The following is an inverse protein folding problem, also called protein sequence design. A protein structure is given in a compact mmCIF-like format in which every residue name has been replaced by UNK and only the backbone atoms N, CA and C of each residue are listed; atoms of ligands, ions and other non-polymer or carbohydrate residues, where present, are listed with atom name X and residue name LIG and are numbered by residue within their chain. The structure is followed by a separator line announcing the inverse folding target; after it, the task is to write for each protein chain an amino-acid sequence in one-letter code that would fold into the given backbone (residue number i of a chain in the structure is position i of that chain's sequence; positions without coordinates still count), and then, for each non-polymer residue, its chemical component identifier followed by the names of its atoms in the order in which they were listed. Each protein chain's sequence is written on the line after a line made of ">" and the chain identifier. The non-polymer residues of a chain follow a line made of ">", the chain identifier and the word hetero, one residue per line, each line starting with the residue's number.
data_IF_420709325034
#
_entry.id   IF_420709325034
#
_cell.length_a   1.000
_cell.length_b   1.000
_cell.length_c   1.000
_cell.angle_alpha   90.00
_cell.angle_beta   90.00
_cell.angle_gamma   90.00
#
_symmetry.space_group_name_H-M   'P 1'
#
loop_
_entity.id
_entity.type
_entity.pdbx_description
1 polymer ?
#
# COMPACT_ATOMS: atom_id res chain seq x y z
N UNK A 1 -5.88 -12.47 2.51
CA UNK A 1 -5.38 -11.92 1.89
C UNK A 1 -5.30 -10.70 1.76
N UNK A 2 -3.80 -10.25 1.72
CA UNK A 2 -3.76 -8.55 1.07
C UNK A 2 -3.41 -8.17 0.26
N UNK A 3 -4.12 -6.87 -0.68
CA UNK A 3 -3.83 -6.43 -1.56
C UNK A 3 -2.91 -5.64 -1.85
N UNK A 4 -2.24 -5.86 -2.71
CA UNK A 4 -0.57 -4.89 -3.22
C UNK A 4 -0.93 -4.09 -4.57
N UNK A 5 -0.40 -2.76 -4.28
CA UNK A 5 -0.57 -1.90 -5.70
C UNK A 5 0.79 -0.86 -5.33
N UNK A 6 0.75 -0.17 -6.55
CA UNK A 6 2.55 0.51 -6.11
C UNK A 6 1.95 1.54 -7.63
N UNK A 7 2.51 2.90 -7.57
CA UNK A 7 3.06 3.54 -9.00
C UNK A 7 4.76 2.75 -9.07
N UNK A 8 5.23 3.36 -10.50
CA UNK A 8 6.57 3.28 -10.45
C UNK A 8 7.83 3.43 -9.94
N UNK A 9 6.94 4.34 -8.30
CA UNK A 9 8.10 4.92 -7.52
C UNK A 9 7.64 3.99 -6.50
N UNK A 10 7.01 2.96 -6.04
CA UNK A 10 6.97 2.18 -5.20
C UNK A 10 7.38 0.88 -5.70
N UNK A 11 7.70 0.59 -6.70
CA UNK A 11 7.83 -1.01 -7.34
C UNK A 11 9.01 -1.64 -6.48
N UNK A 12 10.30 -1.12 -6.57
CA UNK A 12 11.43 -1.99 -5.59
C UNK A 12 10.75 -2.20 -3.90
N UNK A 13 10.33 -1.14 -3.04
CA UNK A 13 9.42 -1.36 -2.24
C UNK A 13 8.59 -2.82 -2.06
N UNK A 14 7.74 -2.74 -3.05
CA UNK A 14 7.03 -3.40 -3.55
C UNK A 14 7.64 -4.74 -3.30
N UNK A 15 8.44 -5.00 -4.21
CA UNK A 15 9.33 -6.93 -4.24
C UNK A 15 9.71 -6.45 -2.87
N UNK A 16 10.26 -5.89 -1.97
CA UNK A 16 10.75 -6.36 -0.66
C UNK A 16 9.33 -6.77 0.44
N UNK A 17 8.38 -6.29 0.36
CA UNK A 17 7.06 -6.53 0.76
C UNK A 17 6.46 -7.97 0.44
N UNK A 18 6.48 -7.92 -0.78
CA UNK A 18 6.38 -9.63 -1.28
C UNK A 18 7.44 -10.44 -0.89
N UNK A 19 8.67 -10.28 -0.42
CA UNK A 19 9.04 -11.32 -0.13
C UNK A 19 9.02 -11.63 1.69
N UNK A 20 8.94 -10.08 2.00
CA UNK A 20 8.34 -10.20 3.70
C UNK A 20 7.29 -11.35 3.69
N UNK A 21 6.19 -10.83 3.01
CA UNK A 21 4.72 -11.36 2.85
C UNK A 21 5.14 -13.27 2.92
N UNK A 22 5.93 -13.53 1.86
CA UNK A 22 6.29 -15.28 1.68
C UNK A 22 6.79 -15.27 2.57
N UNK A 23 7.90 -14.78 3.30
CA UNK A 23 8.56 -15.74 4.69
C UNK A 23 7.72 -15.88 5.52
N UNK A 24 6.62 -14.83 5.60
CA UNK A 24 5.93 -15.21 7.42
C UNK A 24 4.51 -15.71 6.45
N UNK A 25 4.53 -16.49 5.11
CA UNK A 25 3.23 -17.52 4.87
C UNK A 25 1.96 -16.48 4.53
N UNK A 26 1.91 -15.45 4.21
CA UNK A 26 1.16 -14.46 4.48
C UNK A 26 0.45 -14.29 2.81
N UNK A 27 -0.97 -14.75 2.33
CA UNK A 27 -1.17 -15.00 1.26
C UNK A 27 -1.45 -12.71 0.89
N UNK A 28 -1.07 -12.66 -0.48
CA UNK A 28 -1.29 -11.85 -1.19
C UNK A 28 -1.17 -12.11 -2.83
N UNK A 29 -2.01 -10.58 -3.40
CA UNK A 29 -2.42 -10.10 -4.79
C UNK A 29 -1.74 -9.36 -4.76
N UNK A 30 -0.76 -9.22 -6.53
CA UNK A 30 -0.06 -8.00 -6.39
C UNK A 30 -1.25 -7.41 -7.93
N UNK A 31 -1.73 -6.06 -7.83
CA UNK A 31 -2.55 -5.53 -8.44
C UNK A 31 -1.70 -4.73 -9.63
N UNK A 32 -0.46 -4.61 -9.52
CA UNK A 32 0.49 -3.67 -10.25
C UNK A 32 1.00 -2.50 -8.94
N UNK A 33 2.37 -2.19 -9.72
CA UNK A 33 2.46 -1.52 -11.04
C UNK A 33 3.36 -3.09 -11.33
N UNK A 34 3.96 -3.52 -12.62
CA UNK A 34 4.98 -4.83 -12.53
C UNK A 34 6.31 -3.89 -13.15
N UNK A 35 6.40 -2.72 -12.99
CA UNK A 35 7.76 -2.38 -14.00
C UNK A 35 8.45 -0.47 -13.01
N UNK A 36 8.98 -0.56 -13.50
CA UNK A 36 9.74 1.02 -12.86
C UNK A 36 9.22 1.65 -13.76
N UNK A 37 8.54 1.69 -14.90
CA UNK A 37 7.78 2.37 -16.03
C UNK A 37 6.95 3.71 -15.44
N UNK A 38 7.04 4.26 -15.80
CA UNK A 38 5.97 5.93 -15.11
C UNK A 38 4.44 5.44 -15.23
N UNK A 39 3.55 5.06 -14.69
CA UNK A 39 2.09 4.58 -14.46
C UNK A 39 1.70 5.41 -13.54
N UNK A 40 0.04 5.76 -14.12
CA UNK A 40 -0.80 6.54 -13.46
C UNK A 40 -1.11 5.69 -12.28
N UNK A 41 -0.69 6.42 -11.12
CA UNK A 41 -1.27 5.74 -9.62
C UNK A 41 -2.39 5.43 -9.35
N UNK A 42 -3.37 6.56 -9.63
CA UNK A 42 -4.77 6.37 -9.19
C UNK A 42 -5.36 5.19 -10.21
N UNK A 43 -5.19 4.77 -11.01
CA UNK A 43 -5.78 3.37 -11.42
C UNK A 43 -5.30 1.87 -10.48
N UNK A 44 -3.77 2.25 -9.60
CA UNK A 44 -3.36 1.31 -8.97
C UNK A 44 -4.35 1.16 -7.23
N UNK A 45 -4.47 2.51 -7.15
CA UNK A 45 -5.12 3.08 -5.85
C UNK A 45 -6.53 2.03 -6.15
N UNK A 46 -6.99 2.59 -7.34
CA UNK A 46 -8.91 1.98 -7.79
C UNK A 46 -8.34 0.46 -7.50
N UNK A 47 -7.86 -0.25 -8.15
CA UNK A 47 -7.64 -1.79 -8.05
C UNK A 47 -7.82 -2.37 -6.86
N UNK A 48 -6.63 -1.68 -5.71
CA UNK A 48 -6.86 -1.79 -4.67
C UNK A 48 -7.87 -2.30 -3.63
N UNK A 49 -8.47 -0.56 -3.95
CA UNK A 49 -9.92 -0.59 -3.10
C UNK A 49 -10.86 -1.51 -3.62
N UNK A 50 -10.76 -1.43 -5.22
CA UNK A 50 -12.53 -2.46 -5.23
C UNK A 50 -11.72 -3.84 -4.86
N UNK A 51 -10.41 -4.61 -4.84
CA UNK A 51 -10.41 -5.81 -4.09
C UNK A 51 -11.08 -6.02 -2.61
N UNK A 52 -10.83 -4.76 -2.05
CA UNK A 52 -11.24 -5.23 -0.17
C UNK A 52 -12.57 -4.84 -0.06
N UNK A 53 -13.41 -3.91 -1.26
CA UNK A 53 -14.75 -3.70 -1.08
C UNK A 53 -15.80 -5.04 -2.08
N UNK A 54 -14.78 -5.57 -2.33
CA UNK A 54 -15.86 -6.76 -3.23
C UNK A 54 -15.27 -7.66 -2.35
N UNK A 55 -14.97 -7.89 -1.64
CA UNK A 55 -14.37 -8.91 -0.38
C UNK A 55 -13.41 -10.15 -0.80
N UNK A 56 -12.77 -9.37 -2.26
CA UNK A 56 -11.32 -10.54 -2.39
C UNK A 56 -10.26 -10.40 -1.60
N UNK A 57 -9.73 -9.48 -0.84
CA UNK A 57 -9.43 -9.04 -0.05
C UNK A 57 -9.56 -8.58 1.46
N UNK A 58 -8.53 -8.80 2.48
CA UNK A 58 -9.06 -7.92 4.24
C UNK A 58 -8.48 -6.60 3.59
N UNK A 59 -7.29 -6.68 3.33
CA UNK A 59 -6.46 -5.31 4.03
C UNK A 59 -5.30 -5.08 2.94
N UNK A 60 -5.00 -3.88 2.39
CA UNK A 60 -4.23 -3.48 1.21
C UNK A 60 -2.92 -2.81 1.70
N UNK A 61 -1.91 -2.84 0.67
CA UNK A 61 -0.86 -1.93 0.82
C UNK A 61 -0.35 -1.09 -0.33
N UNK A 62 -0.23 -0.04 -0.63
CA UNK A 62 -0.35 0.91 -1.72
C UNK A 62 0.82 1.83 -1.13
N UNK A 63 1.72 1.22 -2.28
CA UNK A 63 3.23 2.27 -1.90
C UNK A 63 3.45 3.62 -3.19
N UNK A 64 4.00 4.85 -2.57
CA UNK A 64 4.25 5.27 -4.21
C UNK A 64 5.27 6.57 -3.20
N UNK A 65 5.87 7.01 -4.47
CA UNK A 65 7.02 8.15 -3.81
C UNK A 65 6.39 9.01 -2.61
N UNK A 66 5.41 9.29 -2.32
CA UNK A 66 4.83 10.11 -1.00
C UNK A 66 3.61 9.48 -0.25
N UNK A 67 3.02 8.61 -0.67
CA UNK A 67 1.85 7.75 0.20
C UNK A 67 0.66 8.24 -0.44
N UNK A 68 1.40 9.89 -0.51
CA UNK A 68 0.07 10.89 -0.13
C UNK A 68 -1.00 11.01 -1.24
N UNK A 69 -0.44 10.99 -2.60
CA UNK A 69 -1.40 11.01 -3.64
C UNK A 69 -2.63 10.10 -3.64
N UNK A 70 -2.16 8.79 -3.67
CA UNK A 70 -2.75 7.17 -3.91
C UNK A 70 -3.03 7.01 -2.42
N UNK A 71 -3.19 7.56 -1.25
CA UNK A 71 -3.99 7.50 -0.57
C UNK A 71 -5.18 8.33 -0.68
N UNK A 72 -5.12 9.30 -0.94
CA UNK A 72 -6.04 10.28 -1.65
C UNK A 72 -7.15 9.59 -2.78
N UNK A 73 -6.65 9.06 -3.45
CA UNK A 73 -7.61 8.53 -4.61
C UNK A 73 -7.93 7.08 -4.05
N UNK A 74 -7.53 6.37 -2.75
CA UNK A 74 -8.07 5.56 -2.26
C UNK A 74 -9.09 5.61 -1.33
N UNK A 75 -8.92 6.76 -0.60
CA UNK A 75 -9.96 6.78 0.32
C UNK A 75 -11.30 7.97 -0.10
N UNK A 76 -11.27 7.88 -1.55
CA UNK A 76 -12.57 8.49 -2.28
C UNK A 76 -13.31 7.36 -2.36
N UNK A 77 -13.19 6.29 -2.05
CA UNK A 77 -14.19 5.24 -2.10
C UNK A 77 -14.95 4.72 -0.79
N UNK A 78 -16.28 5.01 -0.48
CA UNK A 78 -16.54 4.43 0.64
C UNK A 78 -16.22 3.46 0.95
N UNK A 79 -16.22 3.02 2.38
CA UNK A 79 -15.27 1.88 3.21
C UNK A 79 -13.99 1.54 3.06
N UNK A 80 -13.05 2.87 2.43
CA UNK A 80 -12.01 2.91 2.70
C UNK A 80 -11.15 3.48 3.65
N UNK A 81 -10.80 2.78 4.01
CA UNK A 81 -9.73 4.14 5.49
C UNK A 81 -8.21 3.93 5.16
N UNK A 82 -7.64 4.56 4.06
CA UNK A 82 -6.48 4.31 3.99
C UNK A 82 -5.38 5.59 4.77
N UNK A 83 -4.67 5.24 5.66
CA UNK A 83 -3.48 6.14 6.06
C UNK A 83 -2.44 5.62 5.88
N UNK A 84 -1.34 7.30 4.95
CA UNK A 84 0.19 7.13 5.36
C UNK A 84 0.65 6.99 6.44
N UNK A 85 1.99 6.45 6.19
CA UNK A 85 2.61 5.29 7.15
C UNK A 85 4.23 6.00 6.89
N UNK A 86 4.54 6.13 7.88
CA UNK A 86 6.45 6.47 7.27
C UNK A 86 6.82 5.73 8.41
N UNK A 87 6.59 5.11 9.34
CA UNK A 87 6.63 4.05 10.22
C UNK A 87 6.44 3.10 11.01
N UNK A 88 6.67 2.64 11.55
CA UNK A 88 6.29 1.38 12.48
C UNK A 88 5.19 1.85 13.31
N UNK A 89 5.77 3.18 14.36
CA UNK A 89 4.60 3.29 14.96
C UNK A 89 3.21 3.78 14.32
N UNK A 90 3.31 4.78 13.14
CA UNK A 90 2.09 4.99 13.14
C UNK A 90 1.12 4.27 12.24
N UNK A 91 1.81 3.08 11.45
CA UNK A 91 1.06 1.46 11.19
C UNK A 91 0.56 1.28 12.13
N UNK A 92 0.83 1.04 13.32
CA UNK A 92 0.38 -0.06 14.25
C UNK A 92 -1.02 1.04 14.81
N UNK A 93 -0.27 2.26 15.18
CA UNK A 93 -1.53 3.36 15.75
C UNK A 93 -2.34 3.62 14.75
N UNK A 94 -2.70 3.33 13.57
CA UNK A 94 -3.78 3.98 12.51
C UNK A 94 -4.37 2.54 12.08
N UNK A 95 -4.04 1.44 12.70
CA UNK A 95 -4.80 0.06 12.97
C UNK A 95 -5.56 0.15 14.27
N UNK A 96 -4.70 0.74 15.27
CA UNK A 96 -5.45 0.10 16.64
C UNK A 96 -6.70 1.23 16.54
N UNK A 97 -6.26 2.67 16.15
CA UNK A 97 -7.02 3.81 17.04
C UNK A 97 -8.07 4.43 15.36
N UNK A 98 -7.59 4.03 14.22
CA UNK A 98 -8.45 4.24 13.19
C UNK A 98 -8.82 2.87 12.17
N UNK A 99 -8.55 2.04 12.84
CA UNK A 99 -9.05 0.78 11.96
C UNK A 99 -8.55 1.23 10.61
N UNK A 100 -7.85 1.38 10.26
CA UNK A 100 -7.42 1.61 8.67
C UNK A 100 -7.09 0.30 7.94
N UNK A 101 -7.53 0.11 6.58
CA UNK A 101 -8.22 -1.02 6.25
C UNK A 101 -6.80 -0.71 4.93
N UNK A 102 -6.45 0.35 4.33
CA UNK A 102 -4.81 0.25 3.51
C UNK A 102 -3.84 1.32 4.07
N UNK A 103 -2.86 0.71 4.20
CA UNK A 103 -1.66 1.14 4.64
C UNK A 103 -1.05 2.17 3.35
N UNK A 104 -0.74 3.17 3.16
CA UNK A 104 -0.11 3.82 2.25
C UNK A 104 1.15 3.97 2.27
N UNK A 105 2.34 3.62 1.98
CA UNK A 105 3.16 3.62 2.09
C UNK A 105 4.69 4.42 1.35
N UNK A 106 5.43 5.22 1.62
CA UNK A 106 6.24 5.65 1.16
C UNK A 106 7.74 5.16 0.33
N UNK A 107 7.88 5.79 -0.46
CA UNK A 107 9.38 4.79 -0.69
C UNK A 107 10.41 5.16 -0.33
N UNK A 108 11.23 4.75 0.69
CA UNK A 108 12.60 5.93 1.51
C UNK A 108 13.54 5.49 0.62
N UNK A 109 14.21 6.21 0.35
CA UNK A 109 15.63 5.91 -0.86
C UNK A 109 17.17 5.97 -0.62
N UNK A 110 17.08 6.29 1.40
CA UNK A 110 17.84 6.45 1.98
C UNK A 110 17.97 5.56 3.41
N UNK A 111 18.85 4.68 3.00
CA UNK A 111 18.78 3.56 4.22
C UNK A 111 18.98 4.23 5.57
N UNK A 112 19.59 5.78 5.62
CA UNK A 112 20.14 5.81 6.49
C UNK A 112 19.33 7.05 7.64
N UNK A 113 18.13 6.82 6.80
CA UNK A 113 17.05 7.96 7.40
C UNK A 113 16.72 7.47 9.18
N UNK A 114 16.51 7.96 9.82
CA UNK A 114 16.46 7.97 11.34
C UNK A 114 15.12 7.62 11.87
N UNK A 115 14.08 7.40 11.24
CA UNK A 115 13.00 6.88 11.64
C UNK A 115 12.28 5.74 10.86
#
# INVERSE_FOLDING_TARGET
>A
MIALGCDHGGYELKQEIKKYLDEKGIEYKDYGCDSLDSVDYPIYAKKVAHAILDGECEKGILICGTGIGISITANKFKGIRAAVCTDCFTAEATRLHNDANILSLIHISEPTRPY
#
